data_IF_494590897732
#
_entry.id   IF_494590897732
#
_cell.length_a   1.000
_cell.length_b   1.000
_cell.length_c   1.000
_cell.angle_alpha   90.00
_cell.angle_beta   90.00
_cell.angle_gamma   90.00
#
_symmetry.space_group_name_H-M   'P 1'
#
loop_
_entity.id
_entity.type
_entity.pdbx_description
1 polymer ?
#
# COMPACT_ATOMS: atom_id res chain seq x y z
N UNK A 1 -20.22 -19.19 35.18
CA UNK A 1 -20.12 -19.11 33.63
C UNK A 1 -20.27 -17.33 33.43
N UNK A 2 -18.61 -16.71 33.17
CA UNK A 2 -19.14 -15.08 33.17
C UNK A 2 -19.36 -14.64 31.64
N UNK A 3 -20.58 -13.42 31.67
CA UNK A 3 -20.35 -13.19 30.36
C UNK A 3 -19.42 -12.34 30.65
N UNK A 4 -18.30 -12.60 29.68
CA UNK A 4 -17.27 -11.88 28.91
C UNK A 4 -17.57 -10.36 28.23
N UNK A 5 -17.72 -9.59 28.72
CA UNK A 5 -18.08 -8.13 28.33
C UNK A 5 -17.70 -7.94 26.86
N UNK A 6 -18.66 -7.98 26.04
CA UNK A 6 -18.15 -7.93 24.26
C UNK A 6 -17.32 -6.45 24.42
N UNK A 7 -15.86 -6.61 23.95
CA UNK A 7 -14.96 -5.20 24.06
C UNK A 7 -15.57 -4.35 22.45
N UNK A 8 -16.11 -3.35 22.80
CA UNK A 8 -16.53 -2.99 21.74
C UNK A 8 -15.08 -2.86 20.76
N UNK A 9 -15.45 -2.75 19.31
CA UNK A 9 -13.57 -2.62 18.42
C UNK A 9 -13.57 -1.24 18.51
N UNK A 10 -14.42 -0.07 18.29
CA UNK A 10 -14.12 1.44 18.41
C UNK A 10 -15.52 1.81 19.79
N UNK A 11 -14.49 2.90 20.71
CA UNK A 11 -15.83 3.29 21.43
C UNK A 11 -16.71 4.38 20.61
N UNK A 12 -17.86 4.45 21.57
CA UNK A 12 -18.99 4.89 21.64
C UNK A 12 -19.01 6.49 20.94
N UNK A 13 -18.18 6.60 21.94
CA UNK A 13 -17.63 8.52 21.66
C UNK A 13 -16.79 8.61 20.63
N UNK A 14 -16.07 7.34 19.88
CA UNK A 14 -14.80 7.71 18.77
C UNK A 14 -15.72 7.60 17.29
N UNK A 15 -16.89 6.90 17.20
CA UNK A 15 -17.24 6.52 16.34
C UNK A 15 -17.12 7.70 14.79
N UNK A 16 -17.79 8.83 14.65
CA UNK A 16 -17.78 9.47 14.39
C UNK A 16 -16.08 9.49 13.43
N UNK A 17 -15.22 10.33 14.27
CA UNK A 17 -13.90 10.43 14.16
C UNK A 17 -13.22 9.00 13.42
N UNK A 18 -14.22 8.04 13.80
CA UNK A 18 -13.01 6.66 12.81
C UNK A 18 -13.82 6.65 11.61
N UNK A 19 -14.88 6.78 11.61
CA UNK A 19 -15.44 7.12 10.30
C UNK A 19 -14.94 7.89 9.13
N UNK A 20 -14.51 8.80 9.51
CA UNK A 20 -14.50 10.43 8.98
C UNK A 20 -12.48 9.70 8.65
N UNK A 21 -11.92 9.19 9.41
CA UNK A 21 -10.59 8.46 9.25
C UNK A 21 -10.43 7.63 8.31
N UNK A 22 -11.54 6.66 8.83
CA UNK A 22 -11.90 5.74 7.67
C UNK A 22 -12.07 6.03 6.33
N UNK A 23 -11.98 6.95 6.08
CA UNK A 23 -12.49 7.84 4.38
C UNK A 23 -11.70 7.90 3.72
N UNK A 24 -10.40 8.63 4.95
CA UNK A 24 -8.90 8.53 4.32
C UNK A 24 -7.87 7.70 3.21
N UNK A 25 -8.55 6.69 4.40
CA UNK A 25 -7.68 4.94 3.99
C UNK A 25 -8.31 4.43 2.47
N UNK A 26 -9.26 5.16 2.32
CA UNK A 26 -9.67 5.08 0.98
C UNK A 26 -9.51 5.72 -0.41
N UNK A 27 -10.02 6.91 0.21
CA UNK A 27 -8.89 8.17 -0.55
C UNK A 27 -7.27 8.30 -0.97
N UNK A 28 -6.62 7.35 -0.04
CA UNK A 28 -5.15 6.68 -0.32
C UNK A 28 -5.67 5.92 -1.10
N UNK A 29 -5.89 4.49 -1.32
CA UNK A 29 -6.16 3.48 -2.48
C UNK A 29 -6.86 3.97 -3.31
N UNK A 30 -7.85 5.11 -3.77
CA UNK A 30 -7.95 5.88 -5.07
C UNK A 30 -6.72 6.51 -5.55
N UNK A 31 -6.15 7.21 -4.92
CA UNK A 31 -4.95 8.01 -5.54
C UNK A 31 -3.68 7.04 -6.25
N UNK A 32 -3.57 5.53 -5.04
CA UNK A 32 -2.33 4.85 -5.54
C UNK A 32 -3.28 4.13 -7.15
N UNK A 33 -3.91 3.83 -6.66
CA UNK A 33 -4.60 2.86 -8.20
C UNK A 33 -4.79 3.17 -9.32
N UNK A 34 -4.83 4.93 -8.98
CA UNK A 34 -5.54 6.05 -10.26
C UNK A 34 -4.00 6.67 -11.16
N UNK A 35 -3.17 6.09 -10.19
CA UNK A 35 -1.35 6.79 -10.26
C UNK A 35 -0.90 5.60 -11.27
N UNK A 36 -1.39 3.92 -10.92
CA UNK A 36 -0.86 2.49 -11.45
C UNK A 36 -0.32 2.57 -12.91
N UNK A 37 -1.77 3.13 -13.63
CA UNK A 37 -1.78 2.77 -15.30
C UNK A 37 -1.45 4.07 -15.88
N UNK A 38 -1.06 4.90 -15.11
CA UNK A 38 -0.45 6.38 -15.63
C UNK A 38 1.38 6.19 -16.31
N UNK A 39 1.86 4.97 -15.54
CA UNK A 39 2.87 4.62 -16.65
C UNK A 39 3.20 4.79 -17.85
N UNK A 40 2.12 3.35 -18.02
CA UNK A 40 1.11 3.35 -19.10
C UNK A 40 1.31 3.92 -20.11
N UNK A 41 0.07 4.84 -19.86
CA UNK A 41 -0.68 5.73 -20.03
C UNK A 41 0.07 7.30 -20.79
N UNK A 42 1.30 7.97 -20.15
CA UNK A 42 1.89 8.64 -20.31
C UNK A 42 3.16 8.14 -21.56
N UNK A 43 3.20 7.26 -21.58
CA UNK A 43 4.16 6.58 -22.88
C UNK A 43 3.31 6.75 -23.75
N UNK A 44 1.84 6.46 -24.03
CA UNK A 44 1.32 6.65 -25.18
C UNK A 44 1.25 8.21 -26.37
N UNK A 45 0.92 9.11 -24.40
CA UNK A 45 0.19 10.56 -25.15
C UNK A 45 1.91 10.65 -25.04
N UNK A 46 2.94 10.29 -24.99
CA UNK A 46 4.38 10.82 -24.85
C UNK A 46 5.10 10.30 -24.68
N UNK A 47 5.11 9.74 -26.43
CA UNK A 47 6.10 8.77 -26.48
C UNK A 47 7.74 8.59 -27.13
N UNK A 48 8.08 9.98 -27.26
CA UNK A 48 9.67 10.34 -27.06
C UNK A 48 10.27 9.58 -25.16
N UNK A 49 8.74 10.14 -24.12
CA UNK A 49 9.98 9.12 -23.02
C UNK A 49 10.54 7.84 -22.66
N UNK A 50 11.37 7.53 -22.28
CA UNK A 50 12.25 6.46 -22.13
C UNK A 50 11.27 5.29 -21.42
N UNK A 51 11.49 4.62 -21.02
CA UNK A 51 10.77 3.31 -20.41
C UNK A 51 11.50 3.46 -18.72
N UNK A 52 13.06 3.88 -18.25
CA UNK A 52 13.05 4.75 -17.32
C UNK A 52 12.68 6.19 -17.01
N UNK A 53 12.26 7.21 -17.74
CA UNK A 53 11.28 7.96 -16.89
C UNK A 53 9.79 7.72 -17.01
N UNK A 54 9.23 7.29 -17.59
CA UNK A 54 8.25 6.82 -17.55
C UNK A 54 8.06 6.20 -16.25
N UNK A 55 8.84 5.07 -15.93
CA UNK A 55 8.90 4.63 -14.26
C UNK A 55 9.15 5.53 -13.17
N UNK A 56 9.67 7.20 -13.73
CA UNK A 56 9.44 8.12 -12.72
C UNK A 56 8.32 8.44 -11.86
N UNK A 57 7.24 8.29 -12.27
CA UNK A 57 5.92 7.88 -11.99
C UNK A 57 6.04 7.30 -10.54
N UNK A 58 6.37 5.68 -10.51
CA UNK A 58 6.62 4.88 -9.55
C UNK A 58 7.37 5.12 -8.65
N UNK A 59 8.21 6.01 -8.48
CA UNK A 59 9.71 6.61 -8.17
C UNK A 59 9.07 7.98 -7.36
N UNK A 60 8.47 8.48 -7.84
CA UNK A 60 8.23 10.03 -7.00
C UNK A 60 6.80 9.31 -6.08
N UNK A 61 6.05 8.91 -6.48
CA UNK A 61 5.07 8.35 -5.85
C UNK A 61 5.67 7.79 -4.50
N UNK A 62 6.45 6.60 -4.60
CA UNK A 62 7.23 5.37 -3.40
C UNK A 62 8.11 6.42 -2.21
N UNK A 63 8.69 7.37 -3.32
CA UNK A 63 9.91 8.37 -2.50
C UNK A 63 9.20 9.49 -1.81
N UNK A 64 7.78 9.61 -2.13
CA UNK A 64 7.30 10.29 -1.26
C UNK A 64 7.22 10.03 0.18
N UNK A 65 6.72 8.84 0.20
CA UNK A 65 6.64 8.12 1.90
C UNK A 65 7.78 8.63 2.16
N UNK A 66 8.83 7.87 1.79
CA UNK A 66 10.33 7.38 2.43
C UNK A 66 10.76 8.96 3.40
N UNK A 67 10.50 10.08 2.80
CA UNK A 67 11.21 11.42 2.52
C UNK A 67 10.17 12.47 3.61
N UNK A 68 8.95 12.09 3.61
CA UNK A 68 7.87 13.08 4.18
C UNK A 68 7.67 12.10 5.72
N UNK A 69 7.77 10.96 5.67
CA UNK A 69 7.05 10.10 6.72
C UNK A 69 7.63 11.01 8.25
N UNK A 70 8.81 11.27 8.19
CA UNK A 70 9.61 11.49 9.45
C UNK A 70 9.40 12.47 9.51
N UNK A 71 9.25 13.99 8.60
CA UNK A 71 8.93 15.25 9.03
C UNK A 71 7.69 15.11 9.53
N UNK A 72 6.80 14.32 8.59
CA UNK A 72 5.24 14.59 9.18
C UNK A 72 5.35 13.96 10.61
N UNK A 73 5.82 13.07 11.12
CA UNK A 73 5.81 12.25 12.45
C UNK A 73 6.60 13.39 13.65
N UNK A 74 7.89 13.83 13.54
CA UNK A 74 7.94 15.26 13.81
C UNK A 74 7.30 16.43 13.83
N UNK A 75 6.06 17.04 12.93
CA UNK A 75 5.03 17.71 12.92
C UNK A 75 3.94 17.53 13.75
N UNK A 76 3.36 16.02 13.67
CA UNK A 76 2.33 15.55 14.44
C UNK A 76 2.52 15.99 16.60
N UNK A 77 3.98 15.35 16.47
CA UNK A 77 4.75 15.46 17.63
C UNK A 77 4.12 17.16 18.11
N UNK A 78 4.76 17.91 17.68
CA UNK A 78 4.86 19.11 17.63
C UNK A 78 3.35 19.80 18.15
N UNK A 79 2.82 19.44 17.16
CA UNK A 79 1.07 20.25 17.01
C UNK A 79 0.12 18.88 17.03
N UNK A 80 -0.41 18.45 16.54
CA UNK A 80 -1.62 17.42 17.03
C UNK A 80 -1.56 16.05 15.55
N UNK A 81 -2.33 15.75 16.15
CA UNK A 81 -2.62 14.55 14.98
C UNK A 81 -3.87 15.22 13.88
N UNK A 82 -4.34 15.93 14.57
CA UNK A 82 -5.41 16.64 13.86
C UNK A 82 -4.75 17.86 12.58
N UNK A 83 -3.91 18.54 13.22
CA UNK A 83 -2.97 19.27 12.51
C UNK A 83 -2.30 18.43 11.38
N UNK A 84 -1.90 17.48 11.33
CA UNK A 84 -1.01 16.50 11.04
C UNK A 84 -2.37 15.61 9.61
N UNK A 85 -3.21 15.53 10.05
CA UNK A 85 -4.52 15.47 9.11
C UNK A 85 -4.77 16.67 7.97
N UNK A 86 -4.84 17.53 8.51
CA UNK A 86 -4.98 19.25 7.93
C UNK A 86 -3.88 19.25 7.04
N UNK A 87 -2.61 18.93 7.26
CA UNK A 87 -1.90 19.27 6.44
C UNK A 87 -1.39 18.30 5.00
N UNK A 88 -1.76 17.16 5.51
CA UNK A 88 -1.51 16.19 4.81
C UNK A 88 -2.71 16.27 3.61
N UNK A 89 -4.28 16.56 3.82
CA UNK A 89 -5.31 16.95 2.96
C UNK A 89 -5.29 18.10 2.14
N UNK A 90 -4.55 19.52 3.02
CA UNK A 90 -3.88 20.34 2.22
C UNK A 90 -2.77 19.77 0.75
N UNK A 91 -1.95 18.98 1.63
CA UNK A 91 -0.89 18.56 0.04
C UNK A 91 -1.26 18.26 -0.73
N UNK A 92 -2.24 17.06 -0.34
CA UNK A 92 -2.62 15.92 -1.28
C UNK A 92 -3.84 16.78 -2.29
N UNK A 93 -4.52 17.69 -1.92
CA UNK A 93 -5.77 18.48 -2.81
C UNK A 93 -4.45 19.50 -3.30
N UNK A 94 -3.46 20.32 -3.04
CA UNK A 94 -2.41 20.56 -3.80
C UNK A 94 -1.95 20.09 -5.01
N UNK A 95 -1.37 18.92 -4.74
CA UNK A 95 -0.64 17.68 -5.66
C UNK A 95 -1.99 17.74 -6.72
N UNK A 96 -2.95 17.13 -6.24
CA UNK A 96 -4.01 17.30 -7.27
C UNK A 96 -4.32 18.55 -8.22
N UNK A 97 -4.78 19.47 -7.25
CA UNK A 97 -4.81 20.42 -8.68
C UNK A 97 -4.15 21.15 -9.41
N UNK A 98 -2.67 20.88 -8.80
CA UNK A 98 -1.27 21.10 -9.75
C UNK A 98 -1.51 20.09 -11.25
N UNK A 99 -2.26 19.21 -11.23
CA UNK A 99 -2.58 18.48 -12.81
C UNK A 99 -2.96 18.82 -13.22
N UNK A 100 -3.92 20.33 -13.25
CA UNK A 100 -4.53 21.05 -14.33
C UNK A 100 -2.99 21.98 -15.39
N UNK A 101 -2.29 22.65 -14.73
CA UNK A 101 -0.94 23.19 -15.22
C UNK A 101 -0.37 22.48 -15.41
N UNK A 102 -0.13 21.24 -15.05
CA UNK A 102 1.21 20.36 -15.77
C UNK A 102 0.34 20.05 -17.07
N UNK A 103 -0.57 19.64 -17.26
CA UNK A 103 -1.52 19.66 -18.36
C UNK A 103 -1.50 20.70 -19.69
N UNK A 104 -2.31 21.65 -19.16
CA UNK A 104 -1.76 22.75 -19.85
C UNK A 104 -0.34 23.75 -20.33
N UNK A 105 0.70 22.82 -19.67
CA UNK A 105 1.91 23.33 -20.05
C UNK A 105 2.90 21.85 -20.64
N UNK A 106 1.78 21.16 -20.70
CA UNK A 106 2.09 19.82 -21.65
C UNK A 106 3.67 19.48 -21.41
N UNK A 107 3.90 19.45 -19.49
CA UNK A 107 5.07 19.45 -19.09
C UNK A 107 4.92 18.07 -17.92
N UNK A 108 5.87 17.19 -18.70
CA UNK A 108 6.05 15.91 -17.77
C UNK A 108 6.83 15.84 -16.25
N UNK A 109 7.80 17.00 -16.59
CA UNK A 109 8.25 16.66 -14.60
C UNK A 109 7.03 17.65 -14.19
N UNK A 110 6.71 18.18 -14.22
CA UNK A 110 5.36 19.07 -13.88
C UNK A 110 4.23 17.95 -13.31
N UNK A 111 3.69 16.78 -13.96
CA UNK A 111 2.91 15.82 -13.51
C UNK A 111 3.80 15.04 -12.34
N UNK A 112 5.29 14.94 -12.48
CA UNK A 112 5.90 14.16 -11.47
C UNK A 112 6.22 15.21 -9.74
N UNK A 113 6.43 16.24 -10.27
CA UNK A 113 6.66 17.40 -9.03
C UNK A 113 4.61 17.18 -8.78
N UNK A 114 3.59 16.92 -9.68
CA UNK A 114 2.19 17.08 -8.66
C UNK A 114 1.85 15.73 -8.16
N UNK A 115 2.63 14.99 -8.47
CA UNK A 115 2.41 13.23 -8.07
C UNK A 115 3.03 13.60 -6.51
N UNK A 116 4.30 13.55 -6.92
CA UNK A 116 5.25 13.60 -5.47
C UNK A 116 4.90 14.45 -4.17
N UNK A 117 3.97 15.93 -4.91
CA UNK A 117 3.22 16.75 -3.94
C UNK A 117 1.70 15.91 -3.14
N UNK A 118 0.94 15.17 -4.03
CA UNK A 118 0.15 13.97 -3.33
C UNK A 118 0.20 13.35 -2.54
N UNK A 119 1.84 12.30 -2.68
CA UNK A 119 2.40 11.40 -1.76
C UNK A 119 2.88 12.07 -1.07
N UNK A 120 3.35 13.41 -0.41
CA UNK A 120 3.86 14.02 0.96
C UNK A 120 2.54 13.78 1.09
N UNK A 121 1.22 14.59 1.11
CA UNK A 121 0.05 14.26 1.45
C UNK A 121 0.03 12.95 2.02
N UNK A 122 -0.48 12.03 1.46
CA UNK A 122 -0.61 10.59 1.71
C UNK A 122 0.41 10.46 2.88
N UNK A 123 1.39 10.76 2.90
CA UNK A 123 2.48 10.43 3.95
C UNK A 123 2.34 10.83 5.36
N UNK A 124 1.85 12.31 5.14
CA UNK A 124 1.38 12.62 6.22
C UNK A 124 -0.22 12.18 6.57
N UNK A 125 -0.92 11.56 6.04
CA UNK A 125 -2.26 10.88 6.21
C UNK A 125 -1.86 9.46 6.51
N UNK A 126 -0.93 9.03 6.42
CA UNK A 126 -0.62 7.78 6.95
C UNK A 126 -0.07 7.96 8.15
N UNK A 127 1.53 8.32 8.54
CA UNK A 127 1.79 8.87 9.84
C UNK A 127 0.92 8.97 10.69
N UNK A 128 0.22 10.31 10.47
CA UNK A 128 -1.05 10.49 11.52
C UNK A 128 -2.03 9.42 11.70
N UNK A 129 -2.99 9.14 10.91
CA UNK A 129 -4.37 8.15 11.21
C UNK A 129 -3.95 6.79 11.36
N UNK A 130 -2.89 6.09 10.92
CA UNK A 130 -2.85 4.83 11.47
C UNK A 130 -2.96 5.13 13.03
N UNK A 131 -1.60 5.74 13.94
CA UNK A 131 -1.76 5.72 15.12
C UNK A 131 -2.68 5.84 15.79
N UNK A 132 -3.00 7.38 15.28
CA UNK A 132 -4.90 8.19 15.47
C UNK A 132 -5.33 6.83 16.00
N UNK A 133 -6.24 6.16 14.65
CA UNK A 133 -6.67 4.63 15.09
C UNK A 133 -6.13 3.81 16.21
N UNK A 134 -5.42 3.59 16.34
CA UNK A 134 -5.41 2.79 17.13
C UNK A 134 -5.49 3.12 18.66
N UNK A 135 -5.20 4.75 19.15
CA UNK A 135 -6.03 5.21 20.30
C UNK A 135 -7.72 5.46 20.02
N UNK A 136 -8.24 4.99 19.44
CA UNK A 136 -9.93 5.71 19.12
C UNK A 136 -10.86 4.30 20.06
N UNK A 137 -10.20 3.36 21.01
CA UNK A 137 -10.68 2.60 21.57
C UNK A 137 -9.80 2.02 22.66
N UNK A 138 -10.47 0.80 23.08
CA UNK A 138 -9.50 -0.49 23.90
C UNK A 138 -8.19 -0.71 23.27
N UNK A 139 -7.21 -0.79 23.92
CA UNK A 139 -5.98 -1.11 23.68
C UNK A 139 -6.18 -2.85 22.96
N UNK A 140 -6.81 -3.55 23.74
CA UNK A 140 -6.82 -4.90 23.37
C UNK A 140 -7.45 -5.26 22.23
N UNK A 141 -8.36 -4.47 21.56
CA UNK A 141 -8.95 -4.45 20.14
C UNK A 141 -7.75 -3.38 18.80
N UNK A 142 -7.20 -2.50 19.42
CA UNK A 142 -6.42 -1.58 18.90
C UNK A 142 -5.92 -2.02 17.28
N UNK A 143 -5.38 -3.42 17.45
CA UNK A 143 -5.11 -4.14 16.10
C UNK A 143 -6.19 -4.32 15.36
N UNK A 144 -7.19 -4.85 15.37
CA UNK A 144 -8.38 -5.14 14.86
C UNK A 144 -9.22 -3.71 14.27
N UNK A 145 -9.15 -2.46 15.14
CA UNK A 145 -9.75 -1.43 15.06
C UNK A 145 -8.66 -0.63 13.39
N UNK A 146 -7.37 -0.68 13.40
CA UNK A 146 -6.37 -0.60 12.48
C UNK A 146 -6.90 -1.38 11.34
N UNK A 147 -7.21 -2.49 11.71
CA UNK A 147 -7.71 -3.50 10.06
C UNK A 147 -9.05 -2.96 9.90
N UNK A 148 -10.03 -2.85 10.57
CA UNK A 148 -11.23 -2.28 10.38
C UNK A 148 -11.23 -1.51 9.41
N UNK A 149 -10.44 -0.15 9.42
CA UNK A 149 -10.32 1.32 8.65
C UNK A 149 -9.91 1.01 7.89
N UNK A 150 -8.25 0.14 7.63
CA UNK A 150 -8.02 0.30 6.34
C UNK A 150 -8.35 -1.43 5.66
N UNK A 151 -9.57 -1.61 5.94
CA UNK A 151 -10.29 -2.38 5.15
C UNK A 151 -10.64 -1.86 3.72
N UNK A 152 -10.94 -0.25 3.79
CA UNK A 152 -11.62 0.59 3.28
C UNK A 152 -10.70 0.92 2.02
N UNK A 153 -9.59 1.03 2.16
CA UNK A 153 -8.41 0.90 1.04
C UNK A 153 -8.32 0.02 0.14
N UNK A 154 -8.60 -1.03 0.09
CA UNK A 154 -8.82 -1.69 -1.23
C UNK A 154 -9.77 -1.39 -1.87
N UNK A 155 -10.85 -1.14 -1.31
CA UNK A 155 -12.03 -0.33 -1.65
C UNK A 155 -11.75 0.88 -2.82
N UNK A 156 -11.07 1.95 -2.16
CA UNK A 156 -10.78 2.68 -2.78
C UNK A 156 -9.84 2.67 -3.95
N UNK A 157 -8.67 1.63 -3.62
CA UNK A 157 -8.19 1.31 -4.92
C UNK A 157 -8.76 0.77 -6.17
N UNK A 158 -9.83 -0.17 -5.93
CA UNK A 158 -10.65 -0.57 -6.83
C UNK A 158 -11.28 -0.09 -7.61
N UNK A 159 -11.63 1.34 -7.15
CA UNK A 159 -12.65 2.70 -7.52
C UNK A 159 -11.58 3.53 -8.37
N UNK A 160 -10.34 3.64 -7.62
CA UNK A 160 -9.25 4.50 -8.56
C UNK A 160 -8.87 3.63 -9.97
N UNK A 161 -8.64 2.71 -9.97
CA UNK A 161 -8.62 1.73 -11.06
C UNK A 161 -9.74 1.70 -11.89
N UNK A 162 -11.18 1.65 -11.55
CA UNK A 162 -12.18 1.76 -12.46
C UNK A 162 -12.60 3.66 -12.98
N UNK A 163 -11.82 4.14 -12.14
CA UNK A 163 -11.71 5.80 -12.45
C UNK A 163 -10.54 5.73 -13.62
N UNK A 164 -9.49 5.28 -13.55
CA UNK A 164 -8.07 5.18 -14.37
C UNK A 164 -8.75 4.79 -15.84
N UNK A 165 -9.73 3.61 -15.61
CA UNK A 165 -10.03 2.92 -16.75
C UNK A 165 -11.10 3.39 -17.49
N UNK A 166 -11.80 4.07 -16.68
CA UNK A 166 -13.81 4.55 -17.81
C UNK A 166 -13.60 6.12 -17.89
N UNK A 167 -12.40 6.83 -17.16
CA UNK A 167 -11.87 8.66 -17.02
C UNK A 167 -10.97 9.08 -18.02
N UNK A 168 -10.00 8.02 -17.72
CA UNK A 168 -8.78 8.13 -18.69
C UNK A 168 -8.53 7.43 -19.89
N UNK A 169 -8.45 5.79 -19.84
CA UNK A 169 -7.87 4.95 -20.68
C UNK A 169 -8.77 4.71 -21.78
N UNK A 170 -10.43 5.17 -21.62
CA UNK A 170 -11.01 4.55 -22.79
C UNK A 170 -11.19 5.65 -23.55
N UNK A 171 -10.90 7.35 -22.81
CA UNK A 171 -11.01 8.46 -23.46
C UNK A 171 -9.85 9.49 -24.30
N UNK A 172 -9.08 8.28 -24.13
CA UNK A 172 -7.54 8.99 -24.35
C UNK A 172 -7.30 8.96 -26.15
N UNK A 173 -7.08 9.97 -26.97
CA UNK A 173 -7.38 9.63 -28.56
C UNK A 173 -6.14 9.08 -28.83
N UNK A 174 -4.61 9.10 -28.70
CA UNK A 174 -4.00 8.34 -28.25
C UNK A 174 -3.89 7.13 -28.51
N UNK A 175 -4.39 6.35 -27.75
CA UNK A 175 -5.12 5.12 -27.78
C UNK A 175 -5.67 4.07 -29.16
N UNK A 176 -6.26 5.19 -29.85
CA UNK A 176 -6.82 4.74 -31.22
C UNK A 176 -5.73 4.66 -32.20
N UNK A 177 -4.62 4.99 -31.84
CA UNK A 177 -3.24 4.92 -32.96
C UNK A 177 -2.54 3.90 -32.62
N UNK A 178 -1.90 2.89 -33.58
CA UNK A 178 -0.26 2.28 -32.97
C UNK A 178 0.32 3.19 -33.28
N UNK A 179 1.51 2.72 -32.57
CA UNK A 179 3.11 3.77 -32.16
C UNK A 179 3.59 4.14 -33.31
N UNK A 180 3.45 3.22 -34.39
CA UNK A 180 3.71 4.03 -35.86
C UNK A 180 3.03 5.25 -36.62
N UNK A 181 1.49 4.90 -36.40
CA UNK A 181 0.41 6.08 -37.01
C UNK A 181 0.79 6.68 -36.06
N UNK A 182 0.79 7.14 -35.24
CA UNK A 182 0.66 8.26 -34.08
C UNK A 182 2.07 9.11 -34.52
N UNK A 183 3.07 8.25 -34.36
CA UNK A 183 4.50 8.89 -34.86
C UNK A 183 4.52 9.49 -36.47
N UNK A 184 3.59 8.90 -37.35
CA UNK A 184 3.56 9.90 -38.58
C UNK A 184 2.32 10.88 -38.83
N UNK A 185 1.58 11.46 -37.37
CA UNK A 185 1.11 12.20 -37.68
C UNK A 185 1.78 13.79 -38.00
N UNK A 186 0.88 14.93 -38.30
CA UNK A 186 1.79 16.12 -38.35
C UNK A 186 1.95 16.80 -37.12
N UNK A 187 2.48 17.50 -36.87
CA UNK A 187 3.32 18.29 -35.56
C UNK A 187 1.83 19.09 -34.54
N UNK A 188 1.04 19.38 -35.62
CA UNK A 188 -0.21 20.24 -35.02
C UNK A 188 -1.29 19.39 -34.58
N UNK A 189 -1.08 17.98 -35.54
CA UNK A 189 -2.71 16.66 -34.77
C UNK A 189 -1.79 16.30 -33.21
N UNK A 190 -0.39 16.29 -33.50
CA UNK A 190 -0.02 15.25 -32.40
C UNK A 190 0.09 16.87 -31.15
N UNK A 191 0.12 17.91 -31.25
CA UNK A 191 -0.08 18.93 -30.08
C UNK A 191 -1.45 19.17 -29.83
N UNK A 192 -2.29 18.59 -30.39
CA UNK A 192 -3.86 18.42 -30.20
C UNK A 192 -4.48 17.59 -29.38
N UNK A 193 -3.68 16.68 -30.19
CA UNK A 193 -4.42 15.05 -29.17
C UNK A 193 -3.52 15.07 -27.76
N UNK A 194 -2.16 15.98 -28.08
CA UNK A 194 -1.56 15.61 -26.54
C UNK A 194 -2.20 16.53 -25.30
N UNK A 195 -2.44 17.41 -25.84
CA UNK A 195 -3.12 18.76 -24.91
C UNK A 195 -4.44 18.32 -24.65
N UNK A 196 -5.61 17.17 -25.62
CA UNK A 196 -6.37 16.72 -25.05
C UNK A 196 -6.48 15.82 -24.04
N UNK A 197 -5.58 14.80 -24.35
CA UNK A 197 -5.15 13.78 -23.31
C UNK A 197 -4.35 13.88 -22.16
N UNK A 198 -3.44 14.92 -22.00
CA UNK A 198 -3.46 15.26 -20.78
C UNK A 198 -4.36 16.41 -20.19
N UNK A 199 -5.42 16.67 -20.95
CA UNK A 199 -6.43 17.40 -20.25
C UNK A 199 -6.96 16.47 -19.33
N UNK A 200 -7.55 15.06 -20.33
CA UNK A 200 -8.56 14.00 -20.22
C UNK A 200 -7.91 13.35 -19.03
N UNK A 201 -6.33 13.11 -18.63
CA UNK A 201 -5.91 12.68 -17.48
C UNK A 201 -6.12 13.55 -16.31
N UNK A 202 -5.63 14.84 -16.15
CA UNK A 202 -6.37 15.87 -15.35
C UNK A 202 -7.62 15.89 -14.39
N UNK A 203 -8.55 15.19 -15.03
CA UNK A 203 -9.78 15.86 -14.85
C UNK A 203 -10.45 14.79 -13.55
N UNK A 204 -9.79 13.39 -13.65
CA UNK A 204 -9.99 12.61 -12.26
C UNK A 204 -8.93 13.48 -10.74
N UNK A 205 -8.13 13.33 -10.97
CA UNK A 205 -7.29 14.64 -10.11
C UNK A 205 -8.08 15.35 -9.67
N UNK A 206 -8.25 16.58 -10.54
CA UNK A 206 -8.84 17.42 -10.02
C UNK A 206 -10.33 17.43 -9.15
N UNK A 207 -11.19 16.43 -9.18
CA UNK A 207 -12.35 15.60 -9.22
C UNK A 207 -11.82 14.96 -8.38
N UNK A 208 -11.10 14.41 -7.58
CA UNK A 208 -10.35 13.49 -6.57
C UNK A 208 -10.29 15.03 -5.39
N UNK A 209 -9.08 16.15 -5.84
CA UNK A 209 -8.83 17.45 -5.20
C UNK A 209 -10.01 17.82 -4.39
N UNK A 210 -11.13 18.31 -4.99
CA UNK A 210 -12.52 19.15 -4.88
C UNK A 210 -13.00 18.42 -3.61
N UNK A 211 -13.22 16.39 -3.67
CA UNK A 211 -13.63 15.97 -2.57
C UNK A 211 -12.70 15.80 -1.54
N UNK A 212 -11.46 16.08 -1.50
CA UNK A 212 -10.20 16.23 -0.44
C UNK A 212 -10.96 17.28 0.01
N UNK A 213 -10.89 18.23 -0.65
CA UNK A 213 -11.48 19.87 0.01
C UNK A 213 -12.49 19.72 1.15
N UNK A 214 -13.36 18.82 0.78
CA UNK A 214 -14.48 18.82 1.49
C UNK A 214 -14.01 17.80 2.58
N UNK A 215 -13.60 16.80 2.34
CA UNK A 215 -13.05 16.82 3.53
C UNK A 215 -12.10 17.49 4.63
N UNK A 216 -11.32 18.40 4.02
CA UNK A 216 -10.79 19.24 4.81
C UNK A 216 -11.80 19.68 5.60
N UNK A 217 -12.53 20.36 5.02
CA UNK A 217 -13.71 21.15 5.89
C UNK A 217 -14.35 20.57 6.97
N UNK A 218 -14.87 19.20 6.71
CA UNK A 218 -15.19 18.31 7.89
C UNK A 218 -14.48 17.73 8.64
N UNK A 219 -12.87 17.40 8.53
CA UNK A 219 -11.98 17.86 9.55
C UNK A 219 -11.80 18.88 10.20
N UNK A 220 -11.59 20.00 9.60
CA UNK A 220 -11.12 21.04 10.92
C UNK A 220 -12.54 21.42 11.50
N UNK A 221 -13.58 21.21 11.34
CA UNK A 221 -15.08 21.63 12.11
C UNK A 221 -15.09 20.08 12.93
N UNK A 222 -14.54 19.02 13.10
CA UNK A 222 -14.51 17.69 13.86
C UNK A 222 -13.50 18.23 14.92
N UNK A 223 -13.88 17.82 16.24
CA UNK A 223 -13.39 17.56 17.20
C UNK A 223 -12.99 16.49 17.44
N UNK A 224 -11.45 16.54 17.09
CA UNK A 224 -10.44 15.14 17.16
C UNK A 224 -9.94 14.69 18.93
N UNK A 225 -10.16 13.73 19.44
CA UNK A 225 -9.66 13.92 20.69
C UNK A 225 -7.98 14.41 21.29
N UNK A 226 -7.98 14.85 21.92
CA UNK A 226 -6.38 14.88 22.25
C UNK A 226 -5.77 14.13 22.92
N UNK A 227 -5.00 13.25 22.33
CA UNK A 227 -3.83 12.47 22.92
C UNK A 227 -3.42 12.83 24.02
N UNK A 228 -3.65 12.57 25.37
CA UNK A 228 -3.43 13.00 26.69
C UNK A 228 -1.91 13.11 27.25
N UNK A 229 -1.24 12.25 26.11
CA UNK A 229 -0.05 12.56 26.08
C UNK A 229 0.90 13.62 25.93
N UNK A 230 1.14 14.70 26.48
CA UNK A 230 2.47 15.77 26.56
C UNK A 230 3.37 14.92 25.98
N UNK A 231 4.28 15.19 25.00
CA UNK A 231 5.41 13.94 24.53
C UNK A 231 6.26 14.54 25.66
N UNK A 232 6.14 13.79 26.95
CA UNK A 232 7.58 14.38 27.61
C UNK A 232 9.07 14.01 27.90
N UNK A 233 9.28 13.11 26.36
CA UNK A 233 10.58 12.67 26.16
C UNK A 233 11.15 13.27 25.15
N UNK A 234 12.64 14.09 24.83
CA UNK A 234 12.96 14.75 23.44
C UNK A 234 13.31 13.37 22.67
N UNK A 235 13.24 13.96 21.18
CA UNK A 235 13.35 13.42 20.10
C UNK A 235 14.13 12.03 19.90
N UNK A 236 15.67 12.46 20.45
CA UNK A 236 16.72 11.39 20.72
C UNK A 236 16.49 10.43 21.61
N UNK A 237 15.79 10.83 22.66
CA UNK A 237 15.49 9.89 23.59
C UNK A 237 14.06 8.77 23.22
N UNK A 238 13.58 9.23 22.35
CA UNK A 238 12.17 8.54 21.58
C UNK A 238 12.53 7.40 20.73
N UNK A 239 13.73 8.12 19.50
CA UNK A 239 14.43 7.13 18.69
C UNK A 239 15.74 6.21 19.25
N UNK A 240 16.34 6.35 20.44
CA UNK A 240 17.03 5.54 21.41
C UNK A 240 15.94 4.63 21.85
N UNK A 241 14.53 4.52 22.58
CA UNK A 241 14.00 3.69 22.80
C UNK A 241 13.05 2.84 21.43
N UNK A 242 13.01 3.51 20.56
CA UNK A 242 12.44 2.82 19.71
C UNK A 242 13.62 1.90 18.64
N UNK A 243 14.92 2.23 18.75
CA UNK A 243 16.07 1.24 18.31
C UNK A 243 16.49 0.49 19.54
N UNK A 244 16.01 0.60 20.42
CA UNK A 244 16.10 -0.59 21.56
C UNK A 244 15.23 -1.72 21.64
N UNK A 245 14.26 -1.04 21.00
CA UNK A 245 13.04 -2.36 21.28
C UNK A 245 12.90 -3.12 19.99
N UNK A 246 13.75 -4.27 20.16
CA UNK A 246 13.74 -5.14 19.30
C UNK A 246 11.87 -6.01 18.47
N UNK A 247 11.17 -5.41 19.49
CA UNK A 247 9.71 -6.06 18.52
C UNK A 247 9.62 -5.06 17.75
N UNK A 248 9.62 -3.54 17.81
CA UNK A 248 9.94 -2.39 16.35
C UNK A 248 10.79 -2.58 15.42
N UNK A 249 11.80 -3.21 15.54
CA UNK A 249 13.10 -2.87 14.74
C UNK A 249 12.53 -4.03 13.78
N UNK A 250 12.40 -5.38 14.28
CA UNK A 250 11.54 -6.45 13.82
C UNK A 250 10.34 -5.70 13.24
N UNK A 251 9.18 -5.17 13.48
CA UNK A 251 8.35 -4.87 12.73
C UNK A 251 8.58 -4.10 11.80
N UNK A 252 9.52 -2.98 11.58
CA UNK A 252 9.77 -2.04 10.81
C UNK A 252 10.62 -3.29 9.11
N UNK A 253 11.39 -4.02 10.18
CA UNK A 253 12.09 -4.98 8.81
C UNK A 253 10.65 -5.65 8.26
N UNK A 254 9.63 -6.44 9.09
CA UNK A 254 8.74 -7.65 8.85
C UNK A 254 7.62 -6.91 8.10
N UNK A 255 7.49 -4.81 8.08
CA UNK A 255 6.76 -4.55 7.18
C UNK A 255 7.37 -3.58 5.63
N UNK A 256 8.75 -3.52 5.82
CA UNK A 256 9.51 -3.64 4.40
C UNK A 256 9.52 -4.99 3.81
N UNK A 257 10.03 -6.11 3.72
CA UNK A 257 9.35 -7.05 3.48
C UNK A 257 8.40 -7.64 3.18
N UNK A 258 6.98 -7.07 3.53
CA UNK A 258 5.40 -7.33 3.50
C UNK A 258 5.09 -6.72 1.72
N UNK A 259 5.68 -5.60 2.34
CA UNK A 259 5.34 -4.26 1.10
C UNK A 259 5.74 -4.72 -0.13
N UNK A 260 7.13 -4.92 0.39
CA UNK A 260 7.84 -5.72 -0.92
C UNK A 260 7.19 -7.03 -1.91
N UNK A 261 6.94 -7.82 -1.14
CA UNK A 261 5.99 -9.04 -1.48
C UNK A 261 4.80 -9.20 -2.14
N UNK A 262 3.62 -7.90 -1.33
CA UNK A 262 2.48 -7.07 -2.35
C UNK A 262 3.12 -6.74 -3.71
N UNK A 263 3.75 -6.12 -3.58
CA UNK A 263 3.80 -5.42 -5.22
C UNK A 263 4.74 -6.54 -6.17
N UNK A 264 5.42 -6.96 -5.52
CA UNK A 264 6.16 -8.47 -6.63
C UNK A 264 5.44 -8.59 -6.94
N UNK A 265 4.50 -9.73 -5.97
CA UNK A 265 3.00 -9.94 -6.57
C UNK A 265 1.79 -9.63 -7.45
N UNK A 266 1.27 -7.90 -7.03
CA UNK A 266 1.07 -7.83 -8.19
C UNK A 266 1.35 -6.87 -9.80
N UNK A 267 2.93 -7.24 -9.32
CA UNK A 267 3.24 -6.81 -10.51
C UNK A 267 3.48 -7.16 -11.68
N UNK A 268 3.93 -8.74 -11.00
CA UNK A 268 4.65 -10.00 -11.72
C UNK A 268 3.70 -10.65 -12.37
N UNK A 269 2.10 -10.50 -11.95
CA UNK A 269 1.42 -11.33 -12.39
C UNK A 269 0.86 -11.14 -13.93
N UNK A 270 1.13 -10.12 -14.74
CA UNK A 270 1.47 -9.91 -15.92
C UNK A 270 2.31 -10.74 -16.61
N UNK A 271 3.54 -10.50 -16.31
CA UNK A 271 4.53 -11.32 -16.70
C UNK A 271 4.08 -12.93 -16.58
N UNK A 272 3.53 -13.47 -15.38
CA UNK A 272 3.53 -14.47 -15.52
C UNK A 272 2.11 -15.28 -16.21
N UNK A 273 1.16 -14.43 -16.62
CA UNK A 273 0.40 -14.37 -17.29
C UNK A 273 0.71 -14.66 -18.76
N UNK A 274 1.88 -13.87 -19.34
CA UNK A 274 2.34 -13.73 -20.28
C UNK A 274 3.47 -14.79 -20.84
N UNK A 275 3.68 -15.58 -19.58
CA UNK A 275 4.56 -16.66 -20.06
C UNK A 275 3.76 -18.25 -20.05
N UNK A 276 2.78 -18.14 -19.48
CA UNK A 276 1.27 -19.20 -19.39
C UNK A 276 0.95 -19.02 -20.95
N UNK A 277 0.56 -17.96 -21.72
CA UNK A 277 0.09 -17.71 -22.83
C UNK A 277 1.07 -18.24 -24.05
N UNK A 278 2.46 -18.03 -23.99
CA UNK A 278 3.83 -18.74 -24.55
C UNK A 278 3.73 -19.78 -24.62
N UNK A 279 3.83 -20.22 -22.91
CA UNK A 279 3.87 -22.14 -23.21
C UNK A 279 3.22 -22.76 -23.06
N UNK A 280 2.25 -22.67 -23.23
CA UNK A 280 0.80 -23.06 -23.30
C UNK A 280 -0.27 -23.19 -24.45
N UNK A 281 0.04 -22.13 -25.36
CA UNK A 281 -0.90 -21.40 -26.23
C UNK A 281 -2.25 -21.14 -25.93
N UNK A 282 -2.31 -20.16 -24.76
CA UNK A 282 -3.49 -19.73 -23.87
C UNK A 282 -3.69 -18.20 -24.47
N UNK A 283 -4.65 -18.09 -24.36
CA UNK A 283 -5.37 -16.35 -24.89
C UNK A 283 -5.63 -15.52 -23.45
N UNK A 284 -4.87 -15.60 -21.94
CA UNK A 284 -5.31 -15.06 -20.89
C UNK A 284 -4.68 -14.24 -20.94
N UNK A 285 -6.09 -13.31 -20.20
CA UNK A 285 -5.77 -11.54 -19.98
C UNK A 285 -5.47 -11.47 -18.71
N UNK A 286 -4.36 -11.10 -18.23
CA UNK A 286 -3.85 -10.37 -16.84
C UNK A 286 -4.47 -10.12 -15.98
N UNK A 287 -5.20 -8.73 -16.49
CA UNK A 287 -5.86 -7.61 -15.46
C UNK A 287 -7.09 -8.32 -14.82
N UNK A 288 -7.78 -9.41 -15.90
CA UNK A 288 -8.69 -10.36 -14.73
C UNK A 288 -8.26 -10.98 -13.28
N UNK A 289 -6.63 -11.46 -13.81
CA UNK A 289 -6.49 -11.95 -12.57
C UNK A 289 -5.75 -11.22 -11.96
N UNK A 290 -5.40 -10.04 -11.81
CA UNK A 290 -4.56 -9.05 -10.81
C UNK A 290 -6.12 -7.85 -10.53
N UNK A 291 -6.89 -7.61 -11.44
CA UNK A 291 -8.30 -7.84 -10.54
C UNK A 291 -9.08 -8.99 -9.47
N UNK A 292 -8.94 -9.85 -9.96
CA UNK A 292 -9.01 -11.27 -8.86
C UNK A 292 -8.09 -11.34 -7.66
N UNK A 293 -6.82 -11.12 -7.74
CA UNK A 293 -5.84 -10.75 -6.93
C UNK A 293 -6.53 -9.63 -5.79
N UNK A 294 -6.81 -8.52 -6.24
CA UNK A 294 -7.37 -7.55 -5.05
C UNK A 294 -8.78 -8.07 -5.16
N UNK A 295 -9.77 -8.48 -4.77
CA UNK A 295 -10.84 -8.99 -4.35
C UNK A 295 -10.69 -9.89 -3.64
N UNK A 296 -9.68 -11.43 -3.57
CA UNK A 296 -8.84 -11.93 -2.99
C UNK A 296 -8.48 -11.19 -1.94
N UNK A 297 -7.72 -10.23 -2.17
CA UNK A 297 -7.31 -9.22 -0.66
C UNK A 297 -8.06 -8.22 -0.04
N UNK A 298 -9.22 -8.03 -0.71
CA UNK A 298 -10.36 -7.41 0.02
C UNK A 298 -10.58 -8.39 0.67
N UNK A 299 -11.38 -9.74 0.54
CA UNK A 299 -12.28 -10.40 0.88
C UNK A 299 -11.21 -10.64 2.19
N UNK A 300 -9.86 -11.43 2.04
CA UNK A 300 -9.17 -11.46 2.85
C UNK A 300 -8.92 -10.81 4.20
N UNK A 301 -9.09 -9.38 3.64
CA UNK A 301 -8.76 -8.30 4.99
C UNK A 301 -10.46 -8.70 5.43
N UNK A 302 -11.26 -8.48 5.33
CA UNK A 302 -12.31 -8.72 5.77
C UNK A 302 -12.91 -9.94 6.62
N UNK A 303 -12.55 -11.35 6.39
CA UNK A 303 -12.60 -12.45 6.85
C UNK A 303 -11.11 -12.29 8.21
N UNK A 304 -10.26 -12.14 8.21
CA UNK A 304 -8.68 -12.21 8.74
C UNK A 304 -9.14 -11.21 10.31
N UNK A 305 -9.70 -9.46 9.88
CA UNK A 305 -10.40 -8.49 10.58
C UNK A 305 -11.37 -9.50 11.50
N UNK A 306 -12.28 -10.12 10.94
CA UNK A 306 -13.51 -10.45 11.84
C UNK A 306 -12.80 -11.68 12.90
N UNK A 307 -11.98 -12.30 12.62
CA UNK A 307 -10.90 -13.42 12.73
C UNK A 307 -10.46 -12.58 14.08
N UNK A 308 -9.81 -11.65 14.06
CA UNK A 308 -9.00 -10.82 15.27
C UNK A 308 -9.68 -10.75 16.42
N UNK A 309 -11.40 -10.69 16.31
CA UNK A 309 -12.49 -10.72 17.24
C UNK A 309 -12.31 -11.45 18.12
N UNK A 310 -11.97 -12.76 18.40
CA UNK A 310 -11.77 -14.12 19.00
C UNK A 310 -9.96 -14.56 19.16
N UNK A 311 -9.20 -14.42 17.99
CA UNK A 311 -7.91 -14.22 18.45
C UNK A 311 -7.00 -13.49 18.14
N UNK A 312 -5.90 -13.78 18.68
CA UNK A 312 -4.73 -12.66 19.11
C UNK A 312 -4.22 -12.44 17.31
N UNK A 313 -3.83 -11.34 17.22
CA UNK A 313 -3.18 -10.64 15.88
C UNK A 313 -2.52 -11.66 15.77
N UNK A 314 -0.81 -11.54 16.44
CA UNK A 314 0.31 -12.27 15.93
C UNK A 314 -0.01 -13.45 15.79
N UNK A 315 -1.08 -13.89 16.28
CA UNK A 315 -1.28 -15.74 16.01
C UNK A 315 -1.92 -15.55 14.99
N UNK A 316 -2.85 -14.69 13.89
CA UNK A 316 -3.35 -14.45 12.64
C UNK A 316 -2.45 -14.32 11.74
N UNK A 317 -1.41 -13.46 12.42
CA UNK A 317 -0.39 -12.85 11.35
C UNK A 317 0.38 -13.76 10.94
N UNK A 318 0.58 -14.59 11.83
CA UNK A 318 1.56 -16.05 11.46
C UNK A 318 0.91 -17.04 10.51
N UNK A 319 -0.69 -17.50 11.24
CA UNK A 319 -1.48 -18.63 10.08
C UNK A 319 -1.32 -18.07 8.88
N UNK A 320 -1.79 -16.56 8.61
CA UNK A 320 -1.94 -16.04 7.15
C UNK A 320 -0.16 -15.69 6.68
N UNK A 321 1.17 -15.91 7.35
CA UNK A 321 2.35 -15.82 6.54
C UNK A 321 2.08 -17.14 5.83
N UNK A 322 2.39 -17.95 7.06
CA UNK A 322 2.46 -19.77 6.67
C UNK A 322 1.66 -19.64 5.30
N UNK A 323 0.18 -19.55 5.04
CA UNK A 323 -0.75 -19.65 3.73
C UNK A 323 -0.07 -18.81 2.97
N UNK A 324 0.78 -17.76 2.98
CA UNK A 324 0.79 -16.76 1.98
C UNK A 324 2.42 -17.83 1.25
N UNK A 325 3.31 -18.43 2.34
CA UNK A 325 4.66 -19.13 2.16
C UNK A 325 4.04 -20.11 0.88
N UNK A 326 3.07 -20.88 1.53
CA UNK A 326 2.75 -21.94 0.95
C UNK A 326 1.84 -21.68 -0.39
N UNK A 327 1.53 -20.87 -0.95
CA UNK A 327 0.86 -20.43 -2.15
C UNK A 327 2.28 -20.06 -3.21
N UNK A 328 3.08 -19.02 -1.97
CA UNK A 328 4.45 -18.53 -2.86
C UNK A 328 4.82 -19.71 -3.41
N UNK A 329 5.34 -21.13 -2.93
CA UNK A 329 5.95 -22.48 -3.40
C UNK A 329 4.99 -22.26 -4.39
N UNK A 330 3.81 -22.81 -4.14
CA UNK A 330 2.80 -22.83 -5.25
C UNK A 330 2.92 -22.87 -6.72
N UNK A 331 2.99 -21.16 -6.27
CA UNK A 331 3.48 -20.11 -7.37
C UNK A 331 4.83 -20.44 -8.55
N UNK A 332 5.65 -20.53 -7.27
CA UNK A 332 7.34 -21.29 -7.74
C UNK A 332 7.30 -22.85 -8.63
N UNK A 333 6.37 -23.71 -7.97
CA UNK A 333 6.36 -25.27 -8.33
C UNK A 333 5.55 -25.55 -9.29
N UNK A 334 4.07 -24.95 -9.41
CA UNK A 334 3.14 -25.17 -10.15
C UNK A 334 3.35 -24.39 -11.70
N UNK A 335 3.02 -25.17 -13.11
CA UNK A 335 3.47 -24.40 -13.77
C UNK A 335 1.62 -24.14 -14.48
N UNK A 336 1.89 -23.28 -15.37
CA UNK A 336 0.35 -23.29 -15.79
C UNK A 336 -0.79 -22.53 -14.73
N UNK A 337 -2.12 -22.56 -15.53
CA UNK A 337 -2.94 -22.34 -14.75
C UNK A 337 -3.25 -22.44 -12.89
N UNK A 338 -2.46 -23.97 -12.33
CA UNK A 338 -2.83 -23.44 -10.84
C UNK A 338 -1.12 -23.55 -10.07
N UNK A 339 -0.04 -22.78 -11.17
CA UNK A 339 0.55 -21.83 -10.65
C UNK A 339 -0.10 -20.64 -10.48
N UNK A 340 -0.77 -19.86 -11.35
CA UNK A 340 -1.31 -18.91 -11.35
C UNK A 340 -2.44 -18.70 -10.54
N UNK A 341 -3.34 -19.57 -9.73
CA UNK A 341 -4.19 -19.92 -8.73
C UNK A 341 -3.36 -19.78 -7.69
N UNK A 342 -2.38 -20.13 -7.20
CA UNK A 342 -1.76 -20.24 -6.18
C UNK A 342 -0.80 -18.92 -5.93
N UNK A 343 -0.92 -18.00 -7.18
CA UNK A 343 -0.31 -16.90 -7.38
C UNK A 343 -1.52 -15.95 -6.86
N UNK A 344 -2.28 -15.36 -7.77
CA UNK A 344 -3.23 -15.05 -7.07
C UNK A 344 -3.93 -14.88 -5.39
N UNK A 345 -3.93 -16.34 -5.21
CA UNK A 345 -4.28 -16.66 -3.96
C UNK A 345 -3.43 -16.16 -2.36
N UNK A 346 -2.46 -15.64 -2.84
CA UNK A 346 -1.44 -14.87 -2.26
C UNK A 346 -1.83 -14.02 -1.12
N UNK A 347 -2.76 -13.36 -2.16
CA UNK A 347 -3.41 -12.18 -1.87
C UNK A 347 -4.34 -12.27 -0.61
N UNK A 348 -5.21 -13.13 -0.23
CA UNK A 348 -5.91 -13.48 0.73
C UNK A 348 -4.69 -13.65 1.24
N UNK A 349 -4.10 -13.71 2.04
CA UNK A 349 -2.69 -13.84 3.21
C UNK A 349 -2.09 -12.67 3.32
N UNK A 350 -1.65 -12.02 2.13
CA UNK A 350 -0.99 -10.53 2.07
C UNK A 350 -2.02 -9.92 2.92
N UNK A 351 -3.17 -9.67 3.10
CA UNK A 351 -4.91 -8.96 3.41
C UNK A 351 -4.50 -8.22 4.21
N UNK A 352 -4.16 -8.70 5.16
CA UNK A 352 -4.40 -7.45 7.01
C UNK A 352 -2.34 -7.72 7.39
N UNK A 353 -1.58 -7.72 6.61
CA UNK A 353 -0.36 -7.98 7.16
C UNK A 353 0.08 -6.49 7.27
N UNK A 354 -0.31 -5.68 6.21
CA UNK A 354 0.17 -4.28 7.01
C UNK A 354 -0.28 -3.75 8.24
N UNK A 355 -1.60 -3.34 8.36
CA UNK A 355 -2.06 -3.11 9.66
C UNK A 355 -1.92 -4.23 10.86
N UNK A 356 -1.42 -5.31 10.61
CA UNK A 356 -1.46 -6.40 11.78
C UNK A 356 -0.26 -5.80 12.10
N UNK A 357 1.04 -6.15 11.51
CA UNK A 357 2.23 -5.28 11.84
C UNK A 357 2.67 -4.45 12.48
N UNK A 358 1.71 -3.42 11.90
CA UNK A 358 2.19 -1.67 12.30
C UNK A 358 1.28 -1.47 13.82
N UNK A 359 0.25 -2.46 14.42
CA UNK A 359 -0.79 -2.88 15.36
C UNK A 359 0.23 -3.18 16.45
N UNK A 360 1.07 -4.47 15.94
CA UNK A 360 1.81 -5.27 16.99
C UNK A 360 3.37 -4.62 17.00
N UNK A 361 4.16 -3.70 16.35
CA UNK A 361 5.28 -2.85 16.15
C UNK A 361 5.07 -1.80 17.43
N UNK A 362 3.47 -1.23 17.02
CA UNK A 362 3.30 -0.18 17.88
C UNK A 362 2.81 -0.48 19.62
N UNK A 363 2.26 -1.59 19.49
CA UNK A 363 1.78 -1.92 20.89
C UNK A 363 2.81 -1.62 22.40
N UNK A 364 1.81 -1.07 22.90
CA UNK A 364 2.44 -0.75 24.15
C UNK A 364 3.39 0.62 23.89
N UNK A 365 3.15 1.31 22.90
CA UNK A 365 4.46 2.64 22.89
C UNK A 365 3.71 3.54 22.76
N UNK A 366 3.01 4.62 23.56
CA UNK A 366 1.83 5.31 23.36
C UNK A 366 2.71 6.93 23.35
N UNK A 367 3.85 6.79 23.56
CA UNK A 367 4.72 8.19 23.91
C UNK A 367 5.76 8.02 22.68
N UNK A 368 6.00 6.76 21.91
CA UNK A 368 6.72 6.69 21.06
C UNK A 368 6.09 6.61 19.40
N UNK A 369 4.50 6.40 19.31
CA UNK A 369 3.98 6.11 18.56
C UNK A 369 3.54 7.04 17.22
N UNK A 370 4.29 8.17 17.74
CA UNK A 370 4.34 9.10 16.72
C UNK A 370 5.35 9.22 15.84
N UNK A 371 6.72 9.00 16.54
CA UNK A 371 8.18 8.81 16.02
C UNK A 371 7.88 7.40 15.68
N UNK A 372 7.43 6.33 15.82
CA UNK A 372 7.02 5.07 15.47
C UNK A 372 6.55 4.46 14.24
N UNK A 373 5.56 5.76 14.01
CA UNK A 373 4.90 5.54 12.33
C UNK A 373 5.59 5.84 11.79
N UNK A 374 6.22 7.05 11.95
CA UNK A 374 7.49 6.85 10.67
C UNK A 374 8.71 5.99 10.02
N UNK A 375 8.79 5.00 11.16
CA UNK A 375 9.69 3.85 10.68
C UNK A 375 8.75 2.85 9.98
N UNK A 376 7.74 2.64 10.20
CA UNK A 376 6.51 1.71 9.65
C UNK A 376 6.27 2.34 8.04
N UNK A 377 5.95 3.65 7.74
CA UNK A 377 5.74 4.43 6.66
C UNK A 377 6.94 4.37 5.85
N UNK A 378 8.14 4.63 6.26
CA UNK A 378 9.03 4.60 5.36
C UNK A 378 9.74 3.36 5.10
N UNK A 379 8.90 2.24 5.29
CA UNK A 379 9.58 0.56 5.12
C UNK A 379 8.71 0.35 4.26
N UNK A 380 7.65 1.47 3.58
CA UNK A 380 7.05 1.29 2.29
C UNK A 380 7.80 1.44 0.73
N UNK A 381 8.97 2.05 1.74
CA UNK A 381 10.14 1.78 0.19
C UNK A 381 10.50 0.04 -0.35
N UNK A 382 10.21 -0.64 0.74
CA UNK A 382 10.69 -2.14 0.38
C UNK A 382 9.53 -1.99 -1.06
N UNK A 383 8.49 -1.55 -1.19
CA UNK A 383 7.53 -1.72 -2.45
C UNK A 383 8.67 -1.48 -3.59
N UNK A 384 9.49 -0.14 -3.53
CA UNK A 384 10.29 0.14 -4.59
C UNK A 384 11.54 -0.39 -5.09
N UNK A 385 12.36 -1.31 -3.97
CA UNK A 385 13.09 -1.54 -4.13
C UNK A 385 13.26 -3.17 -4.26
N UNK A 386 11.99 -4.05 -4.08
CA UNK A 386 12.24 -5.24 -3.80
C UNK A 386 11.91 -5.38 -5.46
N UNK A 387 11.03 -5.01 -6.57
CA UNK A 387 10.42 -5.68 -7.79
C UNK A 387 11.66 -4.96 -8.47
N UNK A 388 12.62 -4.67 -8.32
CA UNK A 388 13.86 -4.26 -9.17
C UNK A 388 14.34 -5.12 -8.83
N UNK A 389 15.16 -6.04 -7.51
CA UNK A 389 15.62 -7.38 -7.56
C UNK A 389 14.52 -8.52 -8.31
N UNK A 390 13.67 -8.63 -8.22
CA UNK A 390 12.91 -9.47 -8.63
C UNK A 390 12.86 -9.39 -10.39
N UNK A 391 12.70 -7.99 -10.75
CA UNK A 391 13.01 -7.98 -12.05
C UNK A 391 14.19 -8.40 -12.87
N UNK A 392 15.44 -8.35 -11.74
CA UNK A 392 16.80 -8.56 -12.00
C UNK A 392 16.98 -10.17 -12.20
N UNK A 393 16.02 -11.00 -11.85
CA UNK A 393 16.27 -12.29 -11.97
C UNK A 393 15.51 -12.60 -13.06
N UNK A 394 14.56 -12.28 -13.07
CA UNK A 394 13.92 -12.12 -14.89
C UNK A 394 14.94 -11.78 -16.22
N UNK A 395 16.08 -10.90 -15.80
CA UNK A 395 16.73 -10.91 -16.71
C UNK A 395 17.87 -11.02 -16.99
N UNK A 396 17.94 -12.88 -15.91
CA UNK A 396 18.99 -13.58 -16.08
C UNK A 396 19.63 -14.52 -17.42
N UNK A 397 18.40 -14.81 -18.57
CA UNK A 397 18.45 -15.53 -19.63
C UNK A 397 18.60 -13.84 -20.47
N UNK A 398 18.64 -13.04 -20.25
CA UNK A 398 18.53 -11.89 -21.02
C UNK A 398 17.53 -11.08 -21.16
N UNK A 399 17.04 -9.71 -21.80
CA UNK A 399 15.87 -8.86 -22.11
C UNK A 399 14.85 -9.35 -23.09
N UNK A 400 13.87 -10.38 -22.29
CA UNK A 400 12.52 -10.74 -22.79
C UNK A 400 12.38 -12.20 -22.05
N UNK A 401 11.40 -12.63 -22.29
CA UNK A 401 11.34 -14.21 -21.78
C UNK A 401 12.03 -15.12 -22.26
N UNK A 402 13.44 -15.34 -21.33
CA UNK A 402 14.45 -16.59 -22.11
C UNK A 402 13.20 -17.64 -21.37
N UNK A 403 14.04 -19.15 -22.81
CA UNK A 403 13.23 -20.16 -22.39
C UNK A 403 14.24 -20.96 -21.42
N UNK A 404 14.76 -19.97 -20.22
CA UNK A 404 16.09 -20.40 -19.08
C UNK A 404 14.51 -21.18 -18.54
N UNK A 405 15.09 -22.33 -18.04
CA UNK A 405 14.67 -23.13 -17.25
C UNK A 405 15.66 -23.46 -16.03
N UNK A 406 15.09 -22.72 -14.57
CA UNK A 406 15.82 -23.36 -13.08
C UNK A 406 16.11 -24.87 -12.96
N UNK A 407 17.42 -25.28 -12.41
CA UNK A 407 16.99 -27.15 -12.01
C UNK A 407 16.26 -27.37 -13.21
N UNK A 408 16.37 -26.76 -14.19
CA UNK A 408 16.02 -27.49 -15.57
C UNK A 408 14.44 -27.87 -15.67
N UNK A 409 13.76 -27.64 -14.84
CA UNK A 409 12.12 -27.64 -15.23
C UNK A 409 11.18 -26.20 -14.68
N UNK A 410 11.79 -25.28 -13.75
CA UNK A 410 11.11 -24.56 -13.27
C UNK A 410 11.43 -23.24 -14.00
N UNK A 411 10.73 -22.07 -14.68
CA UNK A 411 10.29 -21.06 -15.60
C UNK A 411 11.09 -20.34 -14.77
N UNK A 412 12.28 -19.39 -15.27
CA UNK A 412 12.24 -18.42 -14.67
C UNK A 412 11.62 -17.03 -13.87
N UNK A 413 10.37 -17.02 -14.67
CA UNK A 413 9.14 -16.07 -14.05
C UNK A 413 8.66 -16.66 -13.01
N UNK A 414 8.57 -18.39 -12.74
CA UNK A 414 8.00 -18.99 -12.10
C UNK A 414 8.89 -18.85 -10.64
N UNK A 415 10.41 -18.94 -10.96
CA UNK A 415 11.53 -19.34 -9.82
C UNK A 415 11.56 -17.66 -9.20
N UNK A 416 11.16 -16.60 -9.74
CA UNK A 416 11.47 -15.26 -9.66
C UNK A 416 10.46 -14.90 -8.05
N UNK A 417 9.76 -15.91 -8.13
CA UNK A 417 8.85 -15.52 -7.15
C UNK A 417 9.27 -16.31 -5.70
N UNK A 418 10.96 -17.00 -5.83
CA UNK A 418 11.39 -16.94 -4.96
C UNK A 418 11.84 -15.99 -3.38
N UNK A 419 11.87 -14.75 -4.06
CA UNK A 419 11.61 -13.24 -3.57
C UNK A 419 10.71 -13.06 -2.67
N UNK A 420 9.20 -13.07 -3.30
CA UNK A 420 7.80 -12.61 -2.35
C UNK A 420 7.90 -13.78 -1.42
N UNK A 421 8.45 -15.48 -1.66
CA UNK A 421 8.29 -16.47 -0.93
C UNK A 421 9.25 -16.01 0.75
N UNK A 422 10.60 -15.58 0.63
CA UNK A 422 11.39 -15.08 1.55
C UNK A 422 10.75 -13.98 2.17
N UNK A 423 10.48 -12.82 1.62
CA UNK A 423 9.51 -11.82 2.43
C UNK A 423 8.29 -12.34 3.04
N UNK A 424 7.44 -13.30 2.93
CA UNK A 424 6.34 -13.94 3.48
C UNK A 424 7.01 -14.61 4.72
N UNK A 425 8.11 -15.49 4.21
CA UNK A 425 8.92 -16.22 5.33
C UNK A 425 9.38 -14.94 6.53
N UNK A 426 10.15 -13.67 6.69
CA UNK A 426 10.23 -12.76 7.24
C UNK A 426 9.06 -12.28 8.04
N UNK A 427 7.70 -12.28 7.28
CA UNK A 427 6.20 -11.63 7.93
C UNK A 427 5.91 -12.86 8.80
N UNK A 428 6.04 -14.44 8.33
CA UNK A 428 5.95 -15.55 9.09
C UNK A 428 6.39 -14.99 10.47
N UNK A 429 8.30 -15.09 10.50
CA UNK A 429 8.73 -15.66 11.31
C UNK A 429 8.50 -14.46 12.58
N UNK A 430 8.52 -13.20 12.01
CA UNK A 430 7.76 -11.83 12.56
C UNK A 430 6.47 -12.70 13.17
N UNK A 431 5.57 -12.60 13.07
CA UNK A 431 4.20 -13.35 13.51
C UNK A 431 4.21 -14.21 14.98
N UNK A 432 5.26 -15.14 14.19
CA UNK A 432 5.97 -15.89 15.28
C UNK A 432 6.80 -15.54 16.54
N UNK A 433 7.12 -15.26 16.63
CA UNK A 433 8.19 -14.27 17.72
C UNK A 433 7.13 -13.49 18.87
N UNK A 434 6.34 -12.75 17.53
CA UNK A 434 5.44 -11.94 18.59
C UNK A 434 4.64 -12.93 19.01
N UNK A 435 4.22 -13.97 18.50
CA UNK A 435 2.90 -14.78 19.34
C UNK A 435 3.24 -15.52 20.44
N UNK A 436 4.57 -16.01 20.28
CA UNK A 436 5.52 -16.63 21.48
C UNK A 436 5.61 -15.45 22.71
N UNK A 437 6.27 -14.52 22.45
CA UNK A 437 6.02 -13.33 23.39
C UNK A 437 4.96 -12.75 24.43
N UNK A 438 3.78 -13.03 23.74
CA UNK A 438 2.16 -12.71 23.73
C UNK A 438 1.51 -13.39 24.90
N UNK A 439 2.36 -14.94 24.70
CA UNK A 439 1.80 -16.50 25.22
C UNK A 439 2.35 -16.13 26.75
N UNK A 440 4.18 -15.93 26.48
CA UNK A 440 4.88 -15.69 27.74
C UNK A 440 4.35 -14.83 28.49
N UNK A 441 3.56 -13.46 28.13
CA UNK A 441 3.61 -12.90 29.12
C UNK A 441 1.99 -12.86 29.72
N UNK A 442 1.50 -13.26 29.09
CA UNK A 442 -0.30 -13.81 29.54
C UNK A 442 -0.26 -14.91 30.39
N UNK A 443 1.04 -15.70 30.73
CA UNK A 443 1.24 -16.76 31.79
C UNK A 443 1.91 -16.19 33.13
N UNK A 444 2.80 -15.12 32.83
CA UNK A 444 3.66 -14.47 33.66
C UNK A 444 2.07 -13.84 34.85
N UNK A 445 1.35 -13.07 34.06
CA UNK A 445 0.32 -12.15 34.25
C UNK A 445 -0.62 -13.17 35.18
N UNK A 446 -0.87 -14.12 34.67
CA UNK A 446 -1.29 -15.30 35.24
C UNK A 446 -1.14 -15.98 36.55
N UNK A 447 0.38 -16.12 36.58
CA UNK A 447 0.80 -16.36 38.33
C UNK A 447 0.56 -15.26 39.16
N UNK A 448 1.00 -13.99 38.73
CA UNK A 448 0.98 -12.94 39.48
C UNK A 448 -0.55 -12.47 40.42
N UNK A 449 -1.40 -12.98 39.86
CA UNK A 449 -2.76 -12.68 39.50
C UNK A 449 -3.15 -13.64 40.87
N UNK A 450 -2.31 -15.05 40.78
CA UNK A 450 -2.59 -15.93 41.55
C UNK A 450 -2.23 -16.41 43.09
N UNK A 451 -0.82 -15.16 43.19
CA UNK A 451 -0.07 -15.23 44.26
C UNK A 451 -1.05 -14.02 45.07
#
# INVERSE_FOLDING_TARGET
MSLSKKISVVSKEYVFQFVIITILFALWGIANDLTTPMVSTFKKVMPELTNVQASLVQFAFYFGYFFMALPAALFIRKYSYKSGIIVGLILYATGAFLFYPAAHYQSYNFFLVSLWVITCGLAFLETTSNPLILFLGNKETATQRLNLAQAFNPIGAITGLVMAQFLVIKEIKSDDYSTEAFNALSSTELASIRENDLGIISIPYIGLGLFVLVILVIICLTKMPKTAHEDKMSIGESFKKLLANRNYKHGVIAQAFYVGAQIMCWTFIFQYVDNINKTFGLELTATYYNIGAMLLFLSGRWVGTALMKNTNPSKILMYFGFGGVFCAAGAIVFQGIPGLISLISISIFMSIMFPTIYGIALKDMADEAKIGSAGLVMAIVGGALMPVLQGSILDWGGSGFSDVQILGFIPEVNFSFILPLICLAVVTHYGYATYKLSVKQKKTKNILVTE
#
